data_IF_610414012748
#
_entry.id   IF_610414012748
#
_cell.length_a   1.000
_cell.length_b   1.000
_cell.length_c   1.000
_cell.angle_alpha   90.00
_cell.angle_beta   90.00
_cell.angle_gamma   90.00
#
_symmetry.space_group_name_H-M   'P 1'
#
loop_
_entity.id
_entity.type
_entity.pdbx_description
1 polymer ?
#
# COMPACT_ATOMS: atom_id res chain seq x y z
N UNK A 1 22.81 7.35 -4.31
CA UNK A 1 22.56 7.95 -2.94
C UNK A 1 21.68 7.35 -2.09
N UNK A 2 22.32 6.36 -1.11
CA UNK A 2 21.59 5.02 -0.26
C UNK A 2 20.27 6.89 0.58
N UNK A 3 18.95 6.10 0.20
CA UNK A 3 17.73 6.68 0.57
C UNK A 3 17.00 6.10 1.66
N UNK A 4 17.73 4.95 1.82
CA UNK A 4 17.01 3.97 2.98
C UNK A 4 17.09 5.03 4.37
N UNK A 5 17.93 5.82 4.96
CA UNK A 5 18.12 6.33 6.16
C UNK A 5 16.66 7.19 6.59
N UNK A 6 16.04 7.93 5.13
CA UNK A 6 14.96 9.19 5.51
C UNK A 6 13.79 7.84 5.53
N UNK A 7 13.94 6.38 4.98
CA UNK A 7 12.62 6.25 4.45
C UNK A 7 12.08 5.33 6.13
N UNK A 8 13.04 5.52 7.31
CA UNK A 8 13.04 4.76 8.76
C UNK A 8 12.27 6.06 9.32
N UNK A 9 11.70 7.36 8.53
CA UNK A 9 11.31 8.60 9.28
C UNK A 9 9.99 8.85 8.45
N UNK A 10 8.54 9.52 8.80
CA UNK A 10 7.30 9.81 8.11
C UNK A 10 8.12 10.98 6.85
N UNK A 11 7.61 10.62 5.55
CA UNK A 11 7.89 11.07 4.29
C UNK A 11 7.06 11.46 3.39
N UNK A 12 7.51 12.67 3.22
CA UNK A 12 6.45 13.24 1.73
C UNK A 12 7.26 13.20 0.24
N UNK A 13 6.79 12.43 -0.66
CA UNK A 13 7.42 12.91 -2.23
C UNK A 13 6.07 13.21 -2.99
N UNK A 14 6.31 14.70 -2.76
CA UNK A 14 5.37 15.43 -3.54
C UNK A 14 6.02 16.16 -4.73
N UNK A 15 5.23 16.34 -5.97
CA UNK A 15 5.58 16.75 -7.42
C UNK A 15 4.36 17.14 -8.17
N UNK A 16 4.28 18.00 -9.08
CA UNK A 16 3.66 18.11 -10.24
C UNK A 16 3.08 17.01 -11.14
N UNK A 17 1.94 16.96 -11.70
CA UNK A 17 2.09 15.69 -13.09
C UNK A 17 3.18 15.42 -13.75
N UNK A 18 3.51 14.38 -14.15
CA UNK A 18 4.63 14.37 -15.12
C UNK A 18 6.04 14.30 -14.39
N UNK A 19 6.24 14.79 -12.84
CA UNK A 19 7.91 15.52 -12.46
C UNK A 19 8.38 14.22 -11.58
N UNK A 20 7.93 12.56 -11.76
CA UNK A 20 8.56 11.30 -11.83
C UNK A 20 7.69 11.01 -10.12
N UNK A 21 7.30 11.33 -9.25
CA UNK A 21 6.78 11.11 -8.33
C UNK A 21 6.34 9.99 -8.37
N UNK A 22 6.15 9.32 -9.25
CA UNK A 22 5.11 8.02 -9.15
C UNK A 22 6.55 6.79 -8.95
N UNK A 23 7.58 7.46 -10.49
CA UNK A 23 8.55 6.66 -9.97
C UNK A 23 9.18 6.58 -8.71
N UNK A 24 9.94 8.15 -8.35
CA UNK A 24 10.25 8.23 -7.07
C UNK A 24 9.94 7.21 -5.45
N UNK A 25 8.14 7.22 -5.64
CA UNK A 25 7.69 6.86 -4.51
C UNK A 25 7.87 4.69 -4.71
N UNK A 26 7.69 4.33 -6.22
CA UNK A 26 7.91 2.75 -6.40
C UNK A 26 9.27 2.80 -6.10
N UNK A 27 10.16 3.06 -6.31
CA UNK A 27 11.70 2.91 -6.03
C UNK A 27 11.72 3.29 -4.49
N UNK A 28 11.14 4.18 -3.82
CA UNK A 28 11.11 4.27 -2.11
C UNK A 28 10.62 2.95 -1.45
N UNK A 29 9.81 2.25 -1.76
CA UNK A 29 8.72 1.35 -1.40
C UNK A 29 9.50 -0.11 -1.74
N UNK A 30 10.05 -0.21 -3.35
CA UNK A 30 11.11 -1.17 -3.74
C UNK A 30 12.16 -1.46 -2.41
N UNK A 31 12.73 -0.72 -2.08
CA UNK A 31 13.75 -0.40 -1.53
C UNK A 31 13.61 -0.99 0.16
N UNK A 32 12.18 -0.47 0.39
CA UNK A 32 11.65 -0.85 1.77
C UNK A 32 11.77 -2.54 1.82
N UNK A 33 10.88 -3.30 0.54
CA UNK A 33 10.99 -4.39 0.50
C UNK A 33 12.01 -5.12 0.64
N UNK A 34 13.10 -4.64 -0.46
CA UNK A 34 14.40 -5.44 -0.67
C UNK A 34 14.99 -5.73 1.05
N UNK A 35 14.82 -4.39 1.93
CA UNK A 35 15.52 -4.49 2.93
C UNK A 35 14.61 -5.58 4.42
N UNK A 36 13.63 -5.84 3.73
CA UNK A 36 12.97 -6.61 4.34
C UNK A 36 11.63 -5.91 5.46
N UNK A 37 11.18 -4.57 5.19
CA UNK A 37 10.51 -3.79 5.92
C UNK A 37 9.20 -4.51 5.69
N UNK A 38 8.55 -4.42 6.38
CA UNK A 38 6.44 -4.18 6.40
C UNK A 38 6.07 -2.99 5.71
N UNK A 39 5.39 -3.75 4.52
CA UNK A 39 4.95 -2.65 4.19
C UNK A 39 3.44 -2.62 3.88
N UNK A 40 2.77 -1.52 4.20
CA UNK A 40 1.12 -1.57 3.56
C UNK A 40 0.89 -0.32 2.29
N UNK A 41 0.01 -0.73 1.19
CA UNK A 41 -0.03 0.50 0.33
C UNK A 41 -1.32 0.73 0.29
N UNK A 42 -2.02 2.18 0.49
CA UNK A 42 -3.28 2.02 0.23
C UNK A 42 -2.86 2.59 -1.34
N UNK A 43 -3.39 2.23 -2.38
CA UNK A 43 -3.79 2.59 -3.77
C UNK A 43 -5.13 2.84 -4.58
N UNK A 44 -5.20 4.50 -4.64
CA UNK A 44 -6.69 4.41 -4.77
C UNK A 44 -6.07 4.89 -6.68
N UNK A 45 -5.25 4.48 -6.95
CA UNK A 45 -5.20 4.45 -8.56
C UNK A 45 -4.80 3.16 -9.11
N UNK A 46 -5.09 2.24 -8.84
CA UNK A 46 -4.81 0.11 -9.24
C UNK A 46 -3.08 0.83 -9.78
N UNK A 47 -2.36 1.32 -9.45
CA UNK A 47 -0.86 1.38 -10.27
C UNK A 47 -0.16 0.25 -9.46
N UNK A 48 0.13 -0.11 -8.05
CA UNK A 48 0.71 -0.95 -7.45
C UNK A 48 0.89 -1.98 -7.31
N UNK A 49 0.13 -2.71 -8.12
CA UNK A 49 0.29 -4.48 -8.88
C UNK A 49 1.34 -4.48 -9.01
N UNK A 50 2.08 -3.66 -10.07
CA UNK A 50 3.35 -4.01 -11.04
C UNK A 50 4.50 -3.99 -9.75
N UNK A 51 4.29 -4.12 -8.59
CA UNK A 51 5.54 -4.61 -7.68
C UNK A 51 5.70 -5.63 -7.84
N UNK A 52 4.80 -6.83 -8.42
CA UNK A 52 4.49 -8.15 -8.49
C UNK A 52 5.72 -8.66 -10.11
N UNK A 53 5.74 -7.65 -10.80
CA UNK A 53 6.33 -8.08 -11.74
C UNK A 53 7.90 -7.68 -11.22
N UNK A 54 8.56 -8.46 -12.13
CA UNK A 54 10.01 -8.64 -12.29
C UNK A 54 10.61 -7.54 -13.18
N UNK A 55 11.50 -7.27 -13.36
CA UNK A 55 12.22 -6.26 -14.65
C UNK A 55 12.29 -7.10 -16.17
N UNK A 56 11.83 -8.00 -16.03
CA UNK A 56 11.66 -8.19 -17.58
C UNK A 56 9.82 -8.48 -17.79
N UNK A 57 8.68 -8.03 -17.06
CA UNK A 57 7.45 -7.89 -16.43
C UNK A 57 7.53 -9.45 -16.30
N UNK A 58 8.20 -10.32 -15.99
CA UNK A 58 7.34 -11.66 -15.48
C UNK A 58 7.01 -11.62 -14.03
N UNK A 59 6.75 -12.68 -13.57
CA UNK A 59 6.24 -13.00 -12.54
C UNK A 59 8.12 -12.84 -10.96
N UNK A 60 8.87 -13.65 -12.10
CA UNK A 60 10.05 -13.71 -11.54
C UNK A 60 11.02 -12.45 -10.96
N UNK A 61 11.47 -12.65 -10.06
CA UNK A 61 12.05 -10.92 -9.35
C UNK A 61 10.89 -10.11 -8.92
N UNK A 62 9.94 -10.38 -8.88
CA UNK A 62 8.90 -9.11 -8.27
C UNK A 62 8.72 -9.20 -7.03
N UNK A 63 8.27 -8.52 -5.91
CA UNK A 63 8.06 -8.59 -4.75
C UNK A 63 6.68 -9.60 -4.25
N UNK A 64 6.92 -10.07 -3.00
CA UNK A 64 5.61 -10.86 -2.66
C UNK A 64 4.21 -9.91 -1.99
N UNK A 65 3.85 -9.29 -2.15
CA UNK A 65 2.91 -8.15 -2.18
C UNK A 65 1.52 -8.97 -1.84
N UNK A 66 0.85 -9.22 -1.32
CA UNK A 66 -0.87 -9.60 -1.19
C UNK A 66 -1.62 -8.32 -1.74
N UNK A 67 -2.71 -8.70 -2.68
CA UNK A 67 -3.67 -7.46 -3.38
C UNK A 67 -4.93 -7.82 -2.86
N UNK A 68 -5.73 -6.79 -1.79
CA UNK A 68 -6.84 -7.01 -1.40
C UNK A 68 -7.57 -5.69 -2.44
N UNK A 69 -8.60 -6.10 -3.06
CA UNK A 69 -9.21 -5.32 -3.88
C UNK A 69 -8.49 -4.87 -5.61
N UNK A 70 -9.31 -4.27 -6.42
CA UNK A 70 -8.85 -4.11 -7.77
C UNK A 70 -9.05 -5.40 -8.30
N UNK A 71 -8.75 -4.76 -9.72
CA UNK A 71 -8.54 -5.82 -10.84
C UNK A 71 -7.78 -7.26 -10.54
N UNK A 72 -6.76 -6.64 -10.07
CA UNK A 72 -5.80 -7.80 -9.73
C UNK A 72 -5.24 -7.99 -8.77
N UNK A 73 -6.83 -8.15 -7.34
CA UNK A 73 -6.98 -8.95 -7.12
C UNK A 73 -6.61 -10.47 -6.25
N UNK A 74 -5.91 -10.22 -5.26
CA UNK A 74 -6.19 -12.15 -4.94
C UNK A 74 -6.75 -12.28 -3.80
N UNK A 75 -7.76 -11.11 -3.10
CA UNK A 75 -8.56 -11.45 -2.21
C UNK A 75 -9.59 -10.21 -2.37
N UNK A 76 -10.97 -10.61 -3.15
CA UNK A 76 -11.67 -9.19 -3.16
C UNK A 76 -12.03 -8.60 -2.28
N UNK A 77 -12.31 -7.47 -1.81
CA UNK A 77 -12.80 -6.47 -0.58
C UNK A 77 -13.98 -6.06 -1.10
N UNK A 78 -15.17 -5.78 -0.65
CA UNK A 78 -16.25 -4.78 -0.65
C UNK A 78 -15.69 -3.58 0.16
N UNK A 79 -16.78 -2.39 -0.31
CA UNK A 79 -16.66 -1.36 -0.15
C UNK A 79 -17.31 -0.60 1.16
N UNK A 80 -17.28 -1.80 2.79
CA UNK A 80 -17.91 -1.59 3.35
C UNK A 80 -16.63 -1.19 4.77
N UNK A 81 -17.53 -0.34 5.83
CA UNK A 81 -16.71 -0.30 7.09
C UNK A 81 -16.71 -2.07 7.88
N UNK A 82 -17.08 -2.80 7.81
CA UNK A 82 -16.75 -4.27 8.84
C UNK A 82 -16.17 -4.91 7.77
N UNK A 83 -15.41 -5.09 6.43
CA UNK A 83 -14.05 -5.21 5.88
C UNK A 83 -13.38 -4.76 5.35
N UNK A 84 -12.90 -3.31 5.89
CA UNK A 84 -12.05 -2.26 6.34
C UNK A 84 -11.75 -2.66 7.42
N UNK A 85 -12.54 -2.78 8.28
CA UNK A 85 -12.26 -3.35 10.02
C UNK A 85 -11.63 -4.95 9.82
N UNK A 86 -12.39 -5.80 9.38
CA UNK A 86 -11.76 -7.31 9.07
C UNK A 86 -10.45 -7.30 8.59
N UNK A 87 -10.30 -6.37 7.55
CA UNK A 87 -9.10 -6.36 6.89
C UNK A 87 -8.01 -5.91 7.38
N UNK A 88 -8.09 -4.90 8.36
CA UNK A 88 -6.94 -4.02 9.50
C UNK A 88 -6.41 -4.99 10.47
N UNK A 89 -7.69 -6.08 11.44
CA UNK A 89 -7.43 -6.91 12.21
C UNK A 89 -6.65 -8.14 11.70
N UNK A 90 -6.97 -8.43 10.18
CA UNK A 90 -6.05 -9.58 9.80
C UNK A 90 -4.79 -9.36 9.76
N UNK A 91 -4.28 -7.82 8.65
CA UNK A 91 -3.07 -7.49 8.54
C UNK A 91 -2.65 -7.07 10.04
N UNK A 92 -2.93 -6.33 11.46
CA UNK A 92 -1.79 -5.57 12.30
C UNK A 92 -1.36 -6.39 12.78
N UNK A 93 -1.19 -7.41 13.47
CA UNK A 93 -0.20 -8.80 13.89
C UNK A 93 0.47 -9.71 12.94
N UNK A 94 0.68 -9.52 11.57
CA UNK A 94 0.68 -10.32 10.57
C UNK A 94 2.13 -9.46 9.77
N UNK A 95 3.33 -10.13 9.94
CA UNK A 95 4.29 -9.61 9.34
C UNK A 95 4.35 -10.26 7.63
N UNK A 96 3.34 -9.20 6.68
CA UNK A 96 3.13 -9.12 5.81
C UNK A 96 2.88 -7.72 4.74
N UNK A 97 3.47 -8.30 3.45
CA UNK A 97 3.25 -6.48 2.98
C UNK A 97 1.56 -6.96 1.73
N UNK A 98 1.55 -5.86 1.72
CA UNK A 98 0.01 -5.56 1.20
C UNK A 98 -0.33 -4.44 0.64
N UNK A 99 -1.61 -4.48 -0.66
CA UNK A 99 -1.83 -3.72 -1.38
C UNK A 99 -3.12 -3.52 -0.95
N UNK A 100 -3.77 -2.63 -0.75
CA UNK A 100 -5.20 -1.96 -0.28
C UNK A 100 -5.45 -1.30 -1.61
N UNK A 101 -6.19 -1.89 -2.71
CA UNK A 101 -6.62 -1.38 -3.93
C UNK A 101 -8.32 -0.81 -3.97
N UNK A 102 -7.74 0.45 -3.79
CA UNK A 102 -9.43 1.01 -4.00
C UNK A 102 -9.98 1.63 -5.27
N UNK A 103 -9.07 1.53 -5.84
CA UNK A 103 -9.03 2.31 -7.90
C UNK A 103 -10.72 2.36 -7.87
N UNK A 104 -11.54 0.89 -7.48
CA UNK A 104 -12.78 0.82 -8.49
C UNK A 104 -13.89 1.19 -7.11
N UNK A 105 -13.03 1.72 -5.88
CA UNK A 105 -14.12 2.73 -5.19
C UNK A 105 -14.61 3.49 -5.10
N UNK A 106 -15.70 4.55 -5.34
CA UNK A 106 -15.69 5.39 -5.33
C UNK A 106 -15.45 6.33 -4.40
N UNK A 107 -15.18 7.53 -3.90
CA UNK A 107 -15.11 8.54 -2.69
C UNK A 107 -15.47 8.29 -1.52
N UNK A 108 -16.79 7.83 -1.66
CA UNK A 108 -18.21 8.03 -0.53
C UNK A 108 -17.80 6.17 0.34
N UNK A 109 -17.29 5.69 -0.69
CA UNK A 109 -16.76 4.20 -0.25
C UNK A 109 -15.46 3.79 0.09
N UNK A 110 -14.33 4.41 -0.39
CA UNK A 110 -13.23 4.88 0.03
C UNK A 110 -13.25 5.06 1.79
N UNK A 111 -13.87 6.15 1.48
CA UNK A 111 -14.31 6.83 3.26
C UNK A 111 -14.65 5.88 4.10
N UNK A 112 -15.65 4.98 3.26
CA UNK A 112 -16.43 3.94 4.43
C UNK A 112 -15.59 3.12 4.79
N UNK A 113 -14.71 2.70 3.59
CA UNK A 113 -13.96 1.16 3.82
C UNK A 113 -12.49 1.85 4.76
N UNK A 114 -11.86 2.68 4.33
CA UNK A 114 -10.79 3.29 5.11
C UNK A 114 -10.49 3.84 6.47
N UNK A 115 -11.77 4.19 6.71
CA UNK A 115 -12.08 4.88 8.36
C UNK A 115 -11.73 4.16 9.29
N UNK A 116 -12.39 2.82 9.35
CA UNK A 116 -12.73 1.88 10.37
C UNK A 116 -11.56 1.07 9.91
N UNK A 117 -10.53 0.70 8.96
CA UNK A 117 -9.43 -0.24 8.47
C UNK A 117 -8.31 0.88 9.02
N UNK A 118 -8.50 1.99 8.89
CA UNK A 118 -7.44 2.95 9.65
C UNK A 118 -7.24 2.91 11.52
N UNK A 119 -8.52 2.83 11.93
CA UNK A 119 -8.61 3.38 12.87
C UNK A 119 -8.42 1.96 13.92
N UNK A 120 -8.33 0.67 13.16
CA UNK A 120 -8.34 -0.61 13.63
C UNK A 120 -6.86 -0.87 13.69
N UNK A 121 -6.03 -0.48 12.44
CA UNK A 121 -4.63 -0.65 12.56
C UNK A 121 -4.02 -0.16 13.18
N UNK A 122 -3.91 1.01 13.50
CA UNK A 122 -3.29 1.65 14.11
C UNK A 122 -4.02 1.44 15.52
N UNK A 123 -4.73 1.09 15.98
CA UNK A 123 -5.35 0.91 17.34
C UNK A 123 -4.83 -0.45 17.66
N UNK A 124 -4.38 -1.57 16.81
CA UNK A 124 -3.93 -2.72 17.10
C UNK A 124 -2.63 -2.99 16.73
N UNK A 125 -2.22 -2.47 15.98
CA UNK A 125 -0.65 -2.55 15.32
C UNK A 125 0.59 -2.02 16.43
N UNK A 126 1.73 -2.69 17.32
CA UNK A 126 2.00 -2.60 18.18
C UNK A 126 3.82 -2.74 17.26
N UNK A 127 3.86 -3.25 16.24
CA UNK A 127 4.95 -3.11 15.36
C UNK A 127 5.52 -2.74 14.51
N UNK A 128 6.78 -2.06 13.73
CA UNK A 128 7.13 -1.51 12.39
C UNK A 128 6.04 -2.09 11.67
N UNK A 129 5.58 -0.68 10.78
CA UNK A 129 5.18 -0.66 10.13
C UNK A 129 5.28 0.82 8.97
N UNK A 130 5.38 0.79 7.66
CA UNK A 130 5.29 2.10 6.32
C UNK A 130 4.45 1.50 5.89
N UNK A 131 3.43 2.76 6.38
CA UNK A 131 1.68 2.66 5.61
C UNK A 131 2.69 3.82 4.47
N UNK A 132 2.06 3.45 3.49
CA UNK A 132 2.79 4.01 1.93
C UNK A 132 0.70 4.77 1.43
N UNK A 133 0.77 6.06 1.20
CA UNK A 133 -0.65 6.75 1.21
C UNK A 133 -0.24 6.94 -0.18
N UNK A 134 -0.67 6.98 -1.65
CA UNK A 134 -0.26 6.89 -2.54
C UNK A 134 -2.15 8.54 -2.90
N UNK A 135 -1.62 8.82 -3.63
CA UNK A 135 -2.48 10.49 -4.35
C UNK A 135 -3.01 10.80 -2.83
N UNK A 136 -2.73 11.69 -1.36
CA UNK A 136 -3.23 11.96 -0.12
C UNK A 136 -3.99 12.88 -0.08
N UNK A 137 -3.90 13.73 -1.49
CA UNK A 137 -4.73 14.69 -1.20
C UNK A 137 -6.08 14.75 -1.95
N UNK A 138 -6.75 13.47 -2.06
CA UNK A 138 -8.06 12.39 -2.60
C UNK A 138 -8.08 12.30 -1.17
#
# INVERSE_FOLDING_TARGET
MDIAPFLDKPTAIVGTTGAGKTFAAKGAVERLLELGRRVIILDPTGAWYGLRAGADGGAEGGFPVLIFGGDHADIPIDPTGEAGKALALALADRDVQAIIDTSEMTGGEKNRFLTPFLEHLYARNKAALHLVVDEADE
#
